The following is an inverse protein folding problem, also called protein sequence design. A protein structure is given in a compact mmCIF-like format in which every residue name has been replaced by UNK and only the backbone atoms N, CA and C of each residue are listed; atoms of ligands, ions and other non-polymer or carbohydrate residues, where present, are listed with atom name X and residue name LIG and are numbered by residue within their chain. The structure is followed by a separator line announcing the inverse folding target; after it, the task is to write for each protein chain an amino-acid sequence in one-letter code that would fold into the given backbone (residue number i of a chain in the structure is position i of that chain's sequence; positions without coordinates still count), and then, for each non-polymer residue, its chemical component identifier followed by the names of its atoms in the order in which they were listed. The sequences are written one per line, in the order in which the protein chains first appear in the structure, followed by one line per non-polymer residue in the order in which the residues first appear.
data_IF_507549491073
#
_entry.id   IF_507549491073
#
_cell.length_a   1.000
_cell.length_b   1.000
_cell.length_c   1.000
_cell.angle_alpha   90.00
_cell.angle_beta   90.00
_cell.angle_gamma   90.00
#
_symmetry.space_group_name_H-M   'P 1'
#
loop_
_entity.id
_entity.type
_entity.pdbx_description
1 polymer ?
#
# COMPACT_ATOMS: atom_id res chain seq x y z
N UNK A 1 2.54 6.64 0.62
CA UNK A 1 1.58 5.37 0.89
C UNK A 1 0.55 6.21 0.39
N UNK A 2 -0.38 5.81 -0.37
CA UNK A 2 -1.89 6.53 -0.39
C UNK A 2 -3.08 6.39 0.38
N UNK A 3 -3.24 7.14 0.32
CA UNK A 3 -4.86 7.10 1.24
C UNK A 3 -5.78 6.18 0.61
N UNK A 4 -6.52 5.28 1.57
CA UNK A 4 -7.65 4.11 0.66
C UNK A 4 -8.58 4.68 1.45
N UNK A 5 -9.61 5.15 0.66
CA UNK A 5 -10.93 5.44 0.49
C UNK A 5 -11.51 3.69 0.53
N UNK A 6 -12.38 3.86 1.74
CA UNK A 6 -13.23 2.33 1.91
C UNK A 6 -14.48 2.53 0.92
N UNK A 7 -15.09 1.49 0.42
CA UNK A 7 -15.86 1.47 -0.27
C UNK A 7 -17.54 1.25 0.53
N UNK A 8 -18.57 1.25 0.15
CA UNK A 8 -19.54 1.46 1.49
C UNK A 8 -19.57 -0.14 1.88
N UNK A 9 -19.89 -0.28 3.11
CA UNK A 9 -19.70 -1.39 4.07
C UNK A 9 -20.63 -2.52 3.25
N UNK A 10 -21.73 -2.20 3.03
CA UNK A 10 -22.90 -2.95 1.93
C UNK A 10 -22.30 -4.50 1.36
N UNK A 11 -21.07 -4.38 0.69
CA UNK A 11 -21.01 -5.31 -0.68
C UNK A 11 -20.45 -6.64 0.24
N UNK A 12 -20.30 -6.92 1.64
CA UNK A 12 -19.56 -7.80 2.12
C UNK A 12 -20.69 -8.84 3.24
N UNK A 13 -22.05 -9.37 2.71
CA UNK A 13 -22.57 -9.79 4.09
C UNK A 13 -22.27 -11.37 4.02
N UNK A 14 -21.27 -11.75 3.72
CA UNK A 14 -20.18 -12.96 4.55
C UNK A 14 -19.43 -12.27 5.32
N UNK A 15 -19.02 -11.05 5.21
CA UNK A 15 -17.83 -10.52 6.66
C UNK A 15 -18.66 -9.59 7.79
N UNK A 16 -19.22 -9.01 7.03
CA UNK A 16 -20.85 -8.57 7.70
C UNK A 16 -21.33 -9.25 8.99
N UNK A 17 -21.56 -10.05 8.68
CA UNK A 17 -22.31 -11.57 9.43
C UNK A 17 -20.92 -12.29 10.01
N UNK A 18 -20.29 -12.26 10.09
CA UNK A 18 -18.71 -13.00 10.75
C UNK A 18 -18.71 -11.54 11.76
N UNK A 19 -18.67 -9.78 11.78
CA UNK A 19 -18.55 -9.21 12.29
C UNK A 19 -19.76 -9.15 13.33
N UNK A 20 -21.28 -9.24 12.91
CA UNK A 20 -22.27 -9.61 13.83
C UNK A 20 -21.77 -9.61 15.44
N UNK A 21 -20.77 -10.98 15.92
CA UNK A 21 -20.43 -11.48 17.03
C UNK A 21 -18.44 -11.53 16.65
N UNK A 22 -18.28 -10.40 17.09
CA UNK A 22 -16.58 -10.42 16.45
C UNK A 22 -16.07 -11.16 17.83
N UNK A 23 -14.80 -12.45 17.61
CA UNK A 23 -13.90 -12.80 18.15
C UNK A 23 -13.29 -12.04 19.13
N UNK A 24 -13.86 -12.30 20.80
CA UNK A 24 -12.96 -12.06 21.91
C UNK A 24 -11.99 -12.15 22.31
N UNK A 25 -11.49 -13.18 21.54
CA UNK A 25 -9.65 -13.61 22.29
C UNK A 25 -9.02 -14.20 21.09
N UNK A 26 -7.85 -13.97 20.62
CA UNK A 26 -6.59 -14.00 20.10
C UNK A 26 -6.85 -15.79 19.25
N UNK A 27 -7.02 -16.33 20.10
CA UNK A 27 -7.58 -17.87 19.62
C UNK A 27 -8.62 -17.65 18.77
N UNK A 28 -9.49 -17.29 19.43
CA UNK A 28 -11.26 -17.32 18.71
C UNK A 28 -10.74 -16.43 17.17
N UNK A 29 -10.57 -15.60 17.42
CA UNK A 29 -9.39 -14.30 16.11
C UNK A 29 -9.06 -15.22 15.20
N UNK A 30 -8.27 -16.16 15.50
CA UNK A 30 -6.84 -16.88 14.51
C UNK A 30 -8.07 -17.96 14.01
N UNK A 31 -8.70 -18.78 14.79
CA UNK A 31 -9.69 -19.88 14.54
C UNK A 31 -10.59 -19.50 13.39
N UNK A 32 -11.36 -18.43 13.67
CA UNK A 32 -12.47 -18.35 13.08
C UNK A 32 -11.77 -17.57 11.99
N UNK A 33 -11.11 -17.04 11.89
CA UNK A 33 -10.35 -16.29 10.31
C UNK A 33 -9.88 -17.83 9.61
N UNK A 34 -9.34 -18.41 10.34
CA UNK A 34 -8.99 -19.79 9.45
C UNK A 34 -10.04 -19.97 8.92
N UNK A 35 -11.11 -20.03 9.49
CA UNK A 35 -12.13 -21.04 8.89
C UNK A 35 -13.20 -20.05 7.58
N UNK A 36 -12.69 -18.88 7.97
CA UNK A 36 -13.45 -17.69 7.03
C UNK A 36 -13.08 -18.21 5.46
N UNK A 37 -13.90 -19.07 4.36
CA UNK A 37 -13.80 -19.73 3.27
C UNK A 37 -14.55 -18.37 2.05
N UNK A 38 -14.27 -17.01 2.56
CA UNK A 38 -14.47 -15.82 2.10
C UNK A 38 -12.97 -15.05 1.43
N UNK A 39 -12.03 -15.47 2.05
CA UNK A 39 -11.01 -14.80 1.88
C UNK A 39 -10.64 -14.05 0.57
N UNK A 40 -10.68 -15.49 -0.04
CA UNK A 40 -10.22 -14.69 -1.64
C UNK A 40 -11.19 -13.76 -2.58
N UNK A 41 -12.63 -13.92 -2.13
CA UNK A 41 -13.18 -12.98 -2.94
C UNK A 41 -13.33 -11.54 -2.10
N UNK A 42 -12.78 -11.40 -0.80
CA UNK A 42 -12.60 -10.26 0.28
C UNK A 42 -11.11 -9.82 -0.51
N UNK A 43 -10.40 -10.98 -1.16
CA UNK A 43 -9.00 -9.63 -1.30
C UNK A 43 -8.80 -9.27 -2.64
N UNK A 44 -9.57 -10.00 -3.47
CA UNK A 44 -9.57 -9.93 -4.78
C UNK A 44 -10.73 -8.24 -4.92
N UNK A 45 -11.33 -8.03 -3.52
CA UNK A 45 -12.04 -7.03 -3.43
C UNK A 45 -11.30 -5.47 -2.79
N UNK A 46 -10.44 -5.83 -2.12
CA UNK A 46 -9.71 -5.06 -1.65
C UNK A 46 -8.71 -4.48 -2.49
N UNK A 47 -7.99 -6.01 -3.28
CA UNK A 47 -7.22 -4.87 -4.65
C UNK A 47 -7.89 -4.54 -5.23
N UNK A 48 -8.94 -4.36 -6.08
CA UNK A 48 -9.76 -3.74 -7.13
C UNK A 48 -9.83 -1.90 -6.05
N UNK A 49 -10.57 -2.52 -5.12
CA UNK A 49 -10.53 -0.90 -4.33
C UNK A 49 -8.90 -0.38 -3.82
N UNK A 50 -8.10 -1.27 -4.29
CA UNK A 50 -6.86 -0.25 -3.93
C UNK A 50 -5.91 -0.05 -5.19
N UNK A 51 -6.82 -0.33 -6.33
CA UNK A 51 -6.23 0.01 -7.56
C UNK A 51 -5.04 -0.99 -7.59
N UNK A 52 -5.48 -2.14 -7.21
CA UNK A 52 -4.25 -3.57 -7.32
C UNK A 52 -2.94 -3.11 -6.57
N UNK A 53 -2.71 -1.85 -5.70
CA UNK A 53 -1.55 -1.52 -4.90
C UNK A 53 -1.29 -2.16 -3.67
N UNK A 54 -0.10 -2.47 -3.11
CA UNK A 54 -0.30 -3.21 -2.29
C UNK A 54 -0.48 -1.94 -1.36
N UNK A 55 -0.98 -1.69 -0.17
CA UNK A 55 -1.69 -0.43 0.88
C UNK A 55 -0.37 0.36 1.70
N UNK A 56 0.78 -0.35 1.52
CA UNK A 56 1.88 0.21 2.26
C UNK A 56 2.76 0.24 1.18
N UNK A 57 3.53 -0.63 0.62
CA UNK A 57 4.42 -0.33 -0.19
C UNK A 57 4.29 0.55 -1.91
N UNK A 58 2.82 -0.19 -2.15
CA UNK A 58 2.26 0.39 -3.63
C UNK A 58 3.06 -0.34 -4.80
N UNK A 59 4.03 -1.58 -4.08
CA UNK A 59 4.19 -2.26 -5.25
C UNK A 59 2.72 -2.98 -5.68
N UNK A 60 2.82 -3.67 -6.99
CA UNK A 60 1.41 -3.83 -7.64
C UNK A 60 1.91 -5.51 -7.92
N UNK A 61 0.89 -6.28 -6.90
CA UNK A 61 1.70 -8.21 -6.70
C UNK A 61 1.15 -8.80 -7.66
N UNK A 62 0.12 -8.34 -8.62
CA UNK A 62 -0.06 -8.92 -10.15
C UNK A 62 0.89 -8.40 -11.21
N UNK A 63 1.52 -7.64 -10.53
CA UNK A 63 2.68 -7.11 -12.07
C UNK A 63 4.00 -8.06 -11.92
N UNK A 64 4.52 -8.28 -12.97
CA UNK A 64 5.55 -8.66 -13.07
C UNK A 64 7.05 -7.63 -13.27
N UNK A 65 7.34 -7.22 -12.30
CA UNK A 65 8.25 -5.86 -12.56
C UNK A 65 9.59 -6.11 -13.02
N UNK A 66 10.26 -7.38 -12.89
CA UNK A 66 10.89 -8.15 -14.03
C UNK A 66 11.00 -8.91 -14.90
N UNK A 67 12.11 -9.51 -15.69
CA UNK A 67 12.17 -10.44 -16.10
C UNK A 67 12.27 -11.96 -15.85
N UNK A 68 13.07 -11.46 -14.55
CA UNK A 68 13.90 -12.89 -13.93
C UNK A 68 12.88 -12.64 -12.74
N UNK A 69 11.93 -12.23 -12.15
CA UNK A 69 10.95 -12.13 -11.04
C UNK A 69 10.16 -12.83 -11.25
N UNK A 70 9.51 -14.03 -10.37
CA UNK A 70 8.04 -13.99 -10.31
C UNK A 70 7.07 -13.03 -9.87
N UNK A 71 5.54 -12.96 -10.33
CA UNK A 71 4.68 -12.19 -10.04
C UNK A 71 4.57 -12.56 -8.49
N UNK A 72 4.37 -11.30 -7.61
CA UNK A 72 4.20 -11.34 -6.26
C UNK A 72 2.62 -11.92 -5.83
N UNK A 73 2.44 -12.79 -5.04
CA UNK A 73 0.92 -12.91 -4.63
C UNK A 73 0.61 -11.45 -3.41
N UNK A 74 -0.51 -11.54 -2.94
CA UNK A 74 -1.49 -10.79 -2.14
C UNK A 74 -1.71 -11.61 -0.68
N UNK A 75 -1.92 -10.79 0.30
CA UNK A 75 -2.56 -11.01 1.50
C UNK A 75 -3.76 -10.36 2.05
N UNK A 76 -4.22 -10.48 2.61
CA UNK A 76 -5.10 -9.22 3.56
C UNK A 76 -4.59 -9.37 5.13
N UNK A 77 -4.36 -7.93 5.24
CA UNK A 77 -3.61 -7.17 6.29
C UNK A 77 -4.43 -6.83 7.37
N UNK A 78 -4.74 -6.96 8.03
CA UNK A 78 -4.83 -6.86 9.72
C UNK A 78 -4.13 -5.35 10.08
N UNK A 79 -4.86 -3.61 10.05
CA UNK A 79 -3.96 -2.81 10.18
C UNK A 79 -4.19 -2.99 11.74
N UNK A 80 -4.93 -3.16 12.66
CA UNK A 80 -4.69 -3.41 14.16
C UNK A 80 -4.79 -5.10 14.05
N UNK A 81 -3.34 -5.61 14.52
CA UNK A 81 -3.58 -7.11 14.36
C UNK A 81 -4.70 -8.03 15.43
N UNK A 82 -4.98 -8.90 14.28
CA UNK A 82 -6.42 -9.87 15.51
C UNK A 82 -5.36 -10.23 16.89
N UNK A 83 -4.52 -10.68 16.95
CA UNK A 83 -3.58 -11.30 17.82
C UNK A 83 -4.29 -9.85 18.89
N UNK A 84 -3.69 -8.64 19.26
CA UNK A 84 -4.21 -7.58 20.04
C UNK A 84 -5.49 -7.23 19.77
N UNK A 85 -6.03 -6.95 18.96
CA UNK A 85 -7.90 -7.00 18.63
C UNK A 85 -8.34 -7.39 18.01
N UNK A 86 -8.59 -8.02 19.15
CA UNK A 86 -9.52 -9.59 17.59
C UNK A 86 -11.33 -9.57 17.67
N UNK A 87 -11.72 -8.26 18.63
CA UNK A 87 -12.72 -7.37 17.82
C UNK A 87 -12.63 -7.07 16.67
N UNK A 88 -11.65 -6.50 16.01
CA UNK A 88 -11.62 -5.73 14.62
C UNK A 88 -10.92 -7.11 13.68
N UNK A 89 -11.28 -8.73 13.76
CA UNK A 89 -10.97 -9.64 12.77
C UNK A 89 -11.79 -9.30 11.43
N UNK A 90 -12.60 -9.08 11.74
CA UNK A 90 -14.16 -9.19 10.17
C UNK A 90 -14.14 -7.65 10.25
N UNK A 91 -13.91 -6.69 11.00
CA UNK A 91 -14.00 -4.95 10.81
C UNK A 91 -13.38 -4.91 9.24
N UNK A 92 -14.09 -4.72 8.29
CA UNK A 92 -13.90 -4.04 6.97
C UNK A 92 -13.00 -3.00 6.97
N UNK A 93 -13.13 -1.66 8.07
CA UNK A 93 -12.15 -0.70 7.94
C UNK A 93 -10.74 -0.89 8.85
N UNK A 94 -10.99 -2.62 9.09
CA UNK A 94 -9.14 -2.98 9.63
C UNK A 94 -8.64 -3.73 8.44
N UNK A 95 -9.30 -3.83 7.42
CA UNK A 95 -8.77 -4.86 5.74
C UNK A 95 -8.36 -3.94 5.12
N UNK A 96 -6.95 -4.68 4.54
CA UNK A 96 -6.20 -3.94 3.59
C UNK A 96 -5.53 -4.79 2.73
N UNK A 97 -5.65 -4.76 1.45
CA UNK A 97 -4.74 -5.86 0.88
C UNK A 97 -2.87 -5.19 0.41
N UNK A 98 -1.98 -6.72 0.74
CA UNK A 98 -0.78 -6.18 1.21
C UNK A 98 -0.61 -7.40 0.05
N UNK A 99 1.15 -6.53 -0.43
CA UNK A 99 2.20 -7.49 -1.17
C UNK A 99 2.67 -8.73 -0.44
N UNK A 100 3.65 -9.66 -0.81
CA UNK A 100 3.63 -10.95 -0.52
C UNK A 100 2.61 -11.53 0.41
N UNK A 101 2.60 -12.79 -0.77
CA UNK A 101 2.12 -14.18 0.18
C UNK A 101 2.12 -14.73 0.97
N UNK A 102 1.83 -15.76 1.44
CA UNK A 102 2.59 -17.23 2.44
C UNK A 102 3.99 -17.59 1.49
N UNK A 103 3.57 -17.97 0.40
CA UNK A 103 4.59 -19.14 -0.62
C UNK A 103 5.16 -17.55 -0.91
N UNK A 104 5.38 -16.29 -0.85
CA UNK A 104 6.49 -15.28 -1.25
C UNK A 104 7.99 -15.28 -0.34
N UNK A 105 6.98 -15.61 1.01
CA UNK A 105 8.03 -15.43 2.25
C UNK A 105 9.07 -16.87 2.09
N UNK A 106 9.23 -17.79 1.28
CA UNK A 106 10.12 -18.93 0.98
C UNK A 106 10.78 -18.72 -0.11
N UNK A 107 9.79 -17.42 -0.68
CA UNK A 107 11.12 -16.87 -1.92
C UNK A 107 11.99 -15.76 -1.84
N UNK A 108 11.96 -14.83 -0.58
CA UNK A 108 12.65 -13.53 -1.07
C UNK A 108 13.21 -13.83 1.02
N UNK A 109 14.69 -13.15 0.85
CA UNK A 109 14.95 -13.44 2.40
C UNK A 109 14.15 -12.43 3.39
N UNK A 110 14.59 -12.95 4.71
CA UNK A 110 13.78 -12.23 5.53
C UNK A 110 13.92 -10.46 5.81
N UNK A 111 14.73 -10.46 5.67
CA UNK A 111 15.82 -8.72 5.43
C UNK A 111 14.35 -7.60 4.71
N UNK A 112 13.89 -8.80 3.54
CA UNK A 112 13.31 -7.87 2.31
C UNK A 112 11.80 -8.42 2.39
N UNK A 113 11.44 -9.25 3.65
CA UNK A 113 10.41 -9.29 4.50
C UNK A 113 9.48 -7.75 4.64
N UNK A 114 8.22 -6.94 4.19
CA UNK A 114 7.65 -5.97 4.65
C UNK A 114 6.48 -6.07 4.85
N UNK A 115 5.91 -4.72 4.94
CA UNK A 115 4.16 -4.24 5.39
C UNK A 115 4.56 -5.54 6.27
N UNK A 116 2.56 -5.99 6.35
CA UNK A 116 2.38 -6.72 7.10
C UNK A 116 2.96 -8.21 7.74
N UNK A 117 3.79 -8.67 6.65
CA UNK A 117 5.12 -9.84 7.26
C UNK A 117 6.08 -9.09 7.96
N UNK A 118 6.33 -7.35 8.24
CA UNK A 118 7.27 -7.03 8.94
C UNK A 118 6.88 -6.83 9.90
N UNK A 119 5.47 -6.37 10.00
CA UNK A 119 5.12 -5.89 11.33
C UNK A 119 4.70 -6.47 12.11
N UNK A 120 3.94 -8.04 11.63
CA UNK A 120 3.71 -9.35 12.31
C UNK A 120 2.60 -8.64 13.08
N UNK A 121 2.63 -9.25 14.34
CA UNK A 121 1.94 -9.02 15.13
C UNK A 121 1.97 -7.47 16.23
N UNK A 122 3.27 -6.87 15.70
CA UNK A 122 3.64 -5.31 16.15
C UNK A 122 2.19 -4.13 16.10
N UNK A 123 2.26 -3.07 16.84
CA UNK A 123 1.21 -2.39 16.54
C UNK A 123 1.46 -1.46 17.86
N UNK A 124 1.46 -0.51 17.72
CA UNK A 124 0.76 0.82 18.54
C UNK A 124 -0.20 1.48 18.08
N UNK A 125 -1.20 1.72 18.38
CA UNK A 125 -2.50 2.74 17.80
C UNK A 125 -2.27 4.12 17.73
N UNK A 126 -1.34 4.26 19.05
CA UNK A 126 -1.24 5.94 19.28
C UNK A 126 0.06 6.82 18.14
N UNK A 127 0.99 5.34 17.14
CA UNK A 127 1.90 5.87 16.76
C UNK A 127 1.90 5.83 15.22
N UNK A 128 0.65 4.59 14.92
CA UNK A 128 0.84 3.69 13.37
C UNK A 128 -0.13 4.98 12.72
N UNK A 129 0.56 5.25 11.84
CA UNK A 129 0.07 5.91 10.74
C UNK A 129 -0.63 4.86 9.63
N UNK A 130 -1.87 4.86 9.70
CA UNK A 130 -2.96 4.04 9.08
C UNK A 130 -3.07 4.52 7.18
N UNK A 131 -3.28 3.34 6.46
CA UNK A 131 -3.44 4.05 5.44
C UNK A 131 -4.92 4.59 5.14
N UNK A 132 -5.82 4.57 6.10
CA UNK A 132 -7.20 4.79 5.85
C UNK A 132 -7.32 6.16 6.64
N UNK A 133 -6.22 6.84 7.25
CA UNK A 133 -6.23 7.74 7.34
C UNK A 133 -5.76 9.06 6.45
N UNK A 134 -6.83 10.11 5.70
CA UNK A 134 -6.08 11.22 4.56
C UNK A 134 -5.23 11.18 4.68
N UNK A 135 -4.95 12.01 6.22
CA UNK A 135 -3.41 12.89 6.23
C UNK A 135 -2.22 12.26 6.02
N UNK A 136 -2.47 10.82 5.64
CA UNK A 136 -0.98 9.65 5.13
C UNK A 136 -0.99 9.80 4.17
N UNK A 137 -1.38 10.62 2.61
CA UNK A 137 -1.00 10.95 1.22
C UNK A 137 0.12 12.11 2.03
N UNK A 138 0.45 12.79 3.02
CA UNK A 138 1.43 13.77 3.07
C UNK A 138 2.17 13.56 3.84
N UNK A 139 2.03 12.65 4.79
CA UNK A 139 2.94 12.24 5.62
C UNK A 139 4.41 11.65 5.52
N UNK A 140 4.69 10.98 4.21
CA UNK A 140 5.83 10.31 3.96
C UNK A 140 6.32 11.24 2.74
N UNK A 141 7.79 11.37 2.46
CA UNK A 141 8.32 11.91 1.39
C UNK A 141 9.35 10.41 0.33
N UNK A 142 9.35 10.92 -0.61
CA UNK A 142 10.19 9.57 -1.11
C UNK A 142 11.42 10.40 -2.17
N UNK A 143 12.66 9.60 -1.54
CA UNK A 143 13.68 10.22 -1.66
C UNK A 143 14.40 9.40 -3.53
N UNK A 144 14.94 10.14 -3.96
CA UNK A 144 15.80 9.62 -5.15
C UNK A 144 16.15 8.21 -5.43
N UNK A 145 16.91 8.19 -4.27
CA UNK A 145 17.73 7.35 -3.54
C UNK A 145 16.63 5.68 -3.62
N UNK A 146 15.74 5.69 -3.78
CA UNK A 146 14.51 4.93 -3.37
C UNK A 146 14.13 5.22 -2.13
N UNK A 147 14.51 5.57 -1.00
CA UNK A 147 14.10 5.81 0.46
C UNK A 147 13.15 6.31 0.67
N UNK A 148 12.07 5.96 1.59
CA UNK A 148 10.92 6.77 2.12
C UNK A 148 11.25 7.64 3.21
N UNK A 149 10.91 8.58 3.68
CA UNK A 149 11.29 9.01 5.07
C UNK A 149 10.40 10.14 5.25
N UNK A 150 9.83 10.16 6.74
CA UNK A 150 9.07 11.41 7.52
C UNK A 150 8.91 12.98 6.24
N UNK A 151 7.76 12.68 6.03
CA UNK A 151 7.74 14.66 5.69
C UNK A 151 8.05 15.70 6.64
N UNK A 152 8.42 16.29 5.89
CA UNK A 152 9.97 17.63 6.69
C UNK A 152 8.75 18.75 7.05
N UNK A 153 7.62 18.55 6.34
CA UNK A 153 6.19 19.70 6.55
C UNK A 153 6.01 18.84 7.92
N UNK A 154 6.20 17.83 8.58
CA UNK A 154 5.23 17.82 9.86
C UNK A 154 6.54 17.99 11.07
N UNK A 155 5.03 18.35 12.16
CA UNK A 155 5.60 18.69 13.38
C UNK A 155 6.58 17.62 13.60
N UNK A 156 7.93 17.74 14.40
CA UNK A 156 8.71 16.72 15.40
C UNK A 156 8.14 15.36 15.58
N UNK A 157 6.49 15.70 16.43
CA UNK A 157 6.22 14.55 16.89
C UNK A 157 5.71 13.48 15.60
N UNK A 158 4.83 14.06 14.74
CA UNK A 158 4.17 13.33 13.78
C UNK A 158 5.15 12.67 12.63
N UNK A 159 6.18 13.59 12.77
CA UNK A 159 7.37 12.46 11.74
C UNK A 159 8.22 11.28 12.67
N UNK A 160 8.44 11.65 14.02
CA UNK A 160 8.52 10.14 14.92
C UNK A 160 7.69 8.97 15.04
N UNK A 161 6.24 9.59 14.71
CA UNK A 161 4.98 8.59 14.06
C UNK A 161 5.51 8.37 12.91
N UNK A 162 5.39 8.98 11.89
CA UNK A 162 6.15 8.89 10.32
C UNK A 162 6.97 7.66 10.44
N UNK A 163 8.28 7.87 11.22
CA UNK A 163 9.25 6.97 10.70
C UNK A 163 9.00 5.69 11.69
N UNK A 164 8.24 5.46 12.83
CA UNK A 164 7.81 4.07 13.53
C UNK A 164 7.26 3.30 12.21
N UNK A 165 6.19 3.80 11.73
CA UNK A 165 5.76 3.18 10.64
C UNK A 165 6.45 2.76 9.48
N UNK A 166 7.63 3.24 9.07
CA UNK A 166 8.33 3.21 8.03
C UNK A 166 9.08 1.93 8.26
N UNK A 167 9.56 1.60 9.86
CA UNK A 167 10.69 1.04 10.42
C UNK A 167 9.75 -0.22 10.61
N UNK A 168 8.66 0.16 11.31
CA UNK A 168 7.59 -1.12 11.68
C UNK A 168 7.31 -2.18 10.43
N UNK A 169 6.89 -1.47 9.15
CA UNK A 169 6.44 -1.88 8.13
C UNK A 169 7.56 -2.37 7.20
N UNK A 170 9.30 -1.99 7.36
CA UNK A 170 10.22 -2.27 7.01
C UNK A 170 10.41 -1.85 5.18
N UNK A 171 9.32 -0.26 5.06
CA UNK A 171 9.42 0.28 4.01
C UNK A 171 10.49 0.12 3.28
N UNK A 172 12.10 0.75 4.14
CA UNK A 172 13.31 1.13 3.34
C UNK A 172 13.94 -0.37 3.46
N UNK A 173 13.14 -1.51 3.22
CA UNK A 173 14.07 -2.94 2.98
C UNK A 173 15.01 -2.71 1.65
N UNK A 174 15.83 -3.29 1.72
CA UNK A 174 16.79 -3.18 0.45
C UNK A 174 15.87 -3.82 -1.08
N UNK A 175 15.43 -4.51 -1.18
CA UNK A 175 14.27 -4.75 -2.06
C UNK A 175 13.38 -3.59 -2.34
N UNK A 176 12.90 -2.91 -1.55
CA UNK A 176 11.72 -1.55 -1.48
C UNK A 176 12.75 -0.61 -1.89
N UNK A 177 13.77 -0.21 -2.26
CA UNK A 177 14.80 0.75 -1.85
C UNK A 177 15.16 0.83 -3.34
N UNK A 178 15.47 -0.62 -3.49
CA UNK A 178 16.32 -0.98 -5.06
C UNK A 178 15.01 -0.45 -6.11
N UNK A 179 13.92 -1.38 -5.96
CA UNK A 179 12.50 -1.06 -6.78
C UNK A 179 12.33 0.16 -7.14
N UNK A 180 11.77 0.83 -6.04
CA UNK A 180 11.87 2.20 -6.08
C UNK A 180 12.96 3.09 -6.78
N UNK A 181 14.39 3.19 -6.31
CA UNK A 181 14.90 3.58 -6.79
C UNK A 181 14.99 3.55 -8.66
N UNK A 182 14.97 1.99 -9.11
CA UNK A 182 15.19 1.92 -10.64
C UNK A 182 13.93 2.32 -11.29
N UNK A 183 12.43 2.33 -10.73
CA UNK A 183 11.71 3.34 -11.32
C UNK A 183 11.30 4.39 -11.44
N UNK A 184 11.86 5.48 -10.09
CA UNK A 184 11.86 6.53 -10.36
C UNK A 184 13.19 7.11 -11.36
N UNK A 185 14.32 6.35 -11.43
CA UNK A 185 15.59 6.86 -12.48
C UNK A 185 14.69 6.28 -13.71
N UNK A 186 14.02 5.49 -14.09
CA UNK A 186 13.40 5.65 -15.38
C UNK A 186 12.23 6.31 -15.77
N UNK A 187 11.70 6.56 -14.76
CA UNK A 187 10.64 7.67 -14.61
C UNK A 187 11.58 9.27 -15.15
N UNK A 188 12.62 9.56 -14.04
CA UNK A 188 13.63 10.67 -14.48
C UNK A 188 14.43 10.72 -15.90
N UNK A 189 14.74 9.30 -16.90
CA UNK A 189 15.15 9.15 -18.22
C UNK A 189 13.89 9.47 -19.16
N UNK A 190 12.80 9.27 -18.79
CA UNK A 190 11.66 9.89 -19.47
C UNK A 190 11.41 11.21 -19.92
N UNK A 191 11.31 11.59 -18.42
CA UNK A 191 10.50 13.30 -18.09
C UNK A 191 12.06 13.88 -19.05
N UNK A 192 13.29 13.82 -19.05
CA UNK A 192 14.50 13.76 -19.59
C UNK A 192 14.19 13.92 -21.17
N UNK A 193 14.58 12.45 -21.92
CA UNK A 193 13.01 12.25 -22.88
C UNK A 193 12.16 13.31 -23.80
N UNK A 194 11.04 13.17 -22.85
CA UNK A 194 10.23 14.14 -23.16
C UNK A 194 10.91 16.08 -23.16
N UNK A 195 11.49 16.06 -22.49
CA UNK A 195 11.91 17.91 -21.64
C UNK A 195 12.88 17.68 -23.70
N UNK A 196 13.54 17.08 -23.95
CA UNK A 196 14.12 17.18 -25.39
C UNK A 196 13.77 17.31 -26.59
N UNK A 197 12.48 16.52 -26.24
CA UNK A 197 11.83 16.61 -27.64
C UNK A 197 10.61 17.63 -28.03
N UNK A 198 10.50 18.26 -26.57
CA UNK A 198 9.30 19.21 -26.64
C UNK A 198 8.05 18.28 -26.48
N UNK A 199 8.01 17.13 -25.97
CA UNK A 199 6.87 16.25 -25.43
C UNK A 199 5.94 16.42 -24.65
N UNK A 200 4.50 16.47 -24.52
CA UNK A 200 3.87 16.48 -23.30
C UNK A 200 4.02 15.76 -22.02
N UNK A 201 4.97 16.12 -20.99
CA UNK A 201 4.76 16.00 -19.60
C UNK A 201 3.53 15.51 -18.57
N UNK A 202 2.27 16.15 -19.23
CA UNK A 202 1.23 15.86 -18.65
C UNK A 202 0.73 14.45 -19.23
N UNK A 203 0.71 14.25 -20.62
CA UNK A 203 0.33 12.65 -20.66
C UNK A 203 1.15 11.69 -20.59
N UNK A 204 2.53 12.15 -20.22
CA UNK A 204 3.48 11.08 -19.46
C UNK A 204 3.04 11.02 -18.10
N UNK A 205 2.87 12.22 -17.18
CA UNK A 205 2.21 11.84 -16.10
C UNK A 205 0.97 10.90 -16.11
N UNK A 206 -0.39 11.29 -16.76
CA UNK A 206 -1.25 10.79 -17.35
C UNK A 206 -1.30 8.93 -17.22
N UNK A 207 -0.27 8.77 -18.05
CA UNK A 207 0.06 7.53 -18.31
C UNK A 207 0.11 6.30 -17.28
N UNK A 208 1.26 7.15 -16.36
CA UNK A 208 2.09 6.32 -14.64
C UNK A 208 0.61 6.80 -13.78
N UNK A 209 -0.22 7.72 -13.49
CA UNK A 209 -0.84 8.04 -12.62
C UNK A 209 -2.08 7.82 -12.60
N UNK A 210 -2.81 7.75 -13.74
CA UNK A 210 -4.77 7.39 -14.10
C UNK A 210 -4.52 6.31 -14.36
N UNK A 211 -5.72 5.36 -14.17
CA UNK A 211 -5.60 4.10 -13.85
C UNK A 211 -5.79 3.30 -15.26
N UNK A 212 -5.62 2.54 -15.58
CA UNK A 212 -5.60 1.36 -16.85
C UNK A 212 -6.37 -0.15 -16.72
N UNK A 213 -7.15 0.27 -17.15
CA UNK A 213 -8.28 -1.45 -16.68
C UNK A 213 -8.62 -1.27 -15.20
N UNK A 214 -8.83 -0.38 -14.27
CA UNK A 214 -8.79 0.14 -12.91
C UNK A 214 -7.36 -0.06 -11.95
N UNK A 215 -6.29 -0.10 -12.85
CA UNK A 215 -5.05 -0.55 -12.39
C UNK A 215 -4.04 0.58 -12.50
N UNK A 216 -3.66 0.98 -11.08
CA UNK A 216 -2.41 2.13 -11.11
C UNK A 216 -1.20 1.45 -11.46
N UNK A 217 -0.13 2.34 -12.13
CA UNK A 217 1.12 2.04 -11.76
C UNK A 217 1.54 2.02 -10.53
N UNK A 218 2.86 1.02 -10.23
CA UNK A 218 3.48 0.93 -8.70
C UNK A 218 4.45 2.09 -8.51
N UNK A 219 4.26 2.38 -7.63
CA UNK A 219 4.76 3.34 -6.44
C UNK A 219 4.57 4.75 -6.83
N UNK A 220 3.05 4.64 -6.86
CA UNK A 220 2.26 6.27 -6.79
C UNK A 220 2.19 7.19 -6.05
N UNK A 221 2.40 7.15 -5.09
CA UNK A 221 2.99 8.31 -4.60
C UNK A 221 3.48 8.96 -4.78
N UNK A 222 4.84 8.12 -5.21
CA UNK A 222 6.51 8.45 -5.67
C UNK A 222 6.49 9.51 -6.98
N UNK A 223 5.26 8.87 -7.35
CA UNK A 223 5.66 9.33 -8.95
C UNK A 223 4.50 10.46 -8.94
N UNK A 224 3.28 10.57 -8.22
CA UNK A 224 3.01 11.70 -8.01
C UNK A 224 3.81 12.66 -7.46
N UNK A 225 4.61 12.48 -6.54
CA UNK A 225 5.80 13.58 -6.00
C UNK A 225 6.54 13.87 -6.96
N UNK A 226 7.16 13.21 -7.88
CA UNK A 226 8.25 13.29 -9.19
C UNK A 226 7.56 14.45 -9.76
N UNK A 227 6.09 13.65 -10.10
CA UNK A 227 5.42 14.97 -11.36
C UNK A 227 5.32 16.57 -10.47
N UNK A 228 5.04 16.38 -9.37
CA UNK A 228 4.82 17.82 -8.49
C UNK A 228 3.51 18.13 -9.12
N UNK A 229 3.55 19.77 -9.84
CA UNK A 229 2.14 20.17 -9.76
C UNK A 229 1.33 19.62 -11.19
N UNK A 230 2.46 19.20 -11.95
CA UNK A 230 1.50 18.39 -13.34
C UNK A 230 0.76 16.80 -12.76
N UNK A 231 1.32 16.50 -11.97
CA UNK A 231 0.40 14.97 -11.23
C UNK A 231 -1.17 15.98 -10.64
N UNK A 232 -0.31 16.57 -9.54
CA UNK A 232 -1.66 17.29 -9.30
C UNK A 232 -2.71 18.16 -10.20
N UNK A 233 -2.73 18.17 -11.11
CA UNK A 233 -3.56 18.47 -12.66
C UNK A 233 -4.21 17.55 -13.15
N UNK A 234 -3.13 16.60 -13.51
CA UNK A 234 -3.87 15.14 -13.95
C UNK A 234 -4.72 14.39 -12.90
N UNK A 235 -4.37 14.50 -11.93
CA UNK A 235 -5.29 14.32 -10.96
C UNK A 235 -7.01 14.36 -10.54
N UNK A 236 -7.02 15.77 -11.31
CA UNK A 236 -8.27 15.99 -11.06
C UNK A 236 -9.29 15.76 -11.71
N UNK A 237 -8.80 14.91 -12.75
CA UNK A 237 -10.01 14.03 -13.68
C UNK A 237 -9.97 12.77 -12.87
N UNK A 238 -9.60 12.37 -12.18
CA UNK A 238 -9.86 11.09 -11.07
C UNK A 238 -9.78 11.62 -9.64
N UNK A 239 -10.46 12.48 -9.52
CA UNK A 239 -10.99 12.75 -7.17
C UNK A 239 -10.82 11.65 -6.63
N UNK A 240 -10.73 10.52 -6.83
CA UNK A 240 -10.78 9.26 -6.04
C UNK A 240 -9.54 8.97 -5.59
N UNK A 241 -8.57 9.42 -6.32
CA UNK A 241 -7.46 9.11 -6.17
C UNK A 241 -6.30 10.50 -5.32
N UNK A 242 -6.89 11.31 -5.28
CA UNK A 242 -6.47 12.63 -4.59
C UNK A 242 -6.46 12.63 -2.75
#
# INVERSE_FOLDING_TARGET
MRFIRKKAQYYHYSLSRANEKPPQTAEQATSRWDSFNKKKDLQNLLLEEQFYLCAYSEIRPDLKLLPDLKQMGAHIEHIEPKSQHPGRTFDYQNLVACALSEHDLTQYARTDHFGGHAKLGQYDSSRFISCLDESCAKTFAYLSDGRIVPSLHLAPIDQADAQYTIDLLNLNCGFLVNRRKQWLDDLDALIDKHLANNDSLTDLAAIDLLPCNKKLSPFFTATRQRFGRIAEQVLLEYPELL
#
